data_IF_048126576691
#
_entry.id   IF_048126576691
#
_cell.length_a   1.000
_cell.length_b   1.000
_cell.length_c   1.000
_cell.angle_alpha   90.00
_cell.angle_beta   90.00
_cell.angle_gamma   90.00
#
_symmetry.space_group_name_H-M   'P 1'
#
loop_
_entity.id
_entity.type
_entity.pdbx_description
1 polymer ?
#
# COMPACT_ATOMS: atom_id res chain seq x y z
N UNK A 1 -73.94 -73.49 61.97
CA UNK A 1 -73.25 -73.44 60.61
C UNK A 1 -73.91 -71.74 59.84
N UNK A 2 -74.68 -70.82 61.07
CA UNK A 2 -74.84 -69.46 60.59
C UNK A 2 -73.83 -68.62 61.23
N UNK A 3 -73.15 -68.85 61.68
CA UNK A 3 -72.21 -67.74 62.39
C UNK A 3 -70.45 -67.56 60.79
N UNK A 4 -70.22 -68.75 60.43
CA UNK A 4 -69.23 -68.56 59.18
C UNK A 4 -70.03 -68.01 57.84
N UNK A 5 -71.32 -68.23 57.50
CA UNK A 5 -71.62 -67.49 56.24
C UNK A 5 -71.58 -66.19 56.39
N UNK A 6 -71.84 -65.14 57.62
CA UNK A 6 -71.52 -63.43 58.03
C UNK A 6 -70.21 -63.21 57.30
N UNK A 7 -68.89 -63.68 58.40
CA UNK A 7 -67.85 -63.39 58.60
C UNK A 7 -67.36 -63.54 56.67
N UNK A 8 -68.22 -64.27 55.70
CA UNK A 8 -67.39 -64.44 54.33
C UNK A 8 -67.65 -62.96 53.61
N UNK A 9 -69.00 -62.83 53.93
CA UNK A 9 -69.60 -61.55 53.46
C UNK A 9 -68.87 -59.88 53.50
N UNK A 10 -68.15 -60.00 54.56
CA UNK A 10 -68.00 -59.00 55.01
C UNK A 10 -65.86 -58.79 54.40
N UNK A 11 -65.40 -59.53 54.03
CA UNK A 11 -63.82 -60.04 53.11
C UNK A 11 -64.16 -59.17 52.24
N UNK A 12 -65.17 -59.24 51.20
CA UNK A 12 -65.16 -59.16 49.85
C UNK A 12 -65.02 -57.94 49.43
N UNK A 13 -64.98 -56.61 49.77
CA UNK A 13 -65.20 -55.31 49.32
C UNK A 13 -64.04 -54.56 49.35
N UNK A 14 -63.04 -55.07 49.14
CA UNK A 14 -61.77 -54.43 48.54
C UNK A 14 -61.92 -53.13 47.52
N UNK A 15 -62.34 -52.19 48.10
CA UNK A 15 -62.36 -50.69 47.05
C UNK A 15 -61.33 -50.60 46.78
N UNK A 16 -61.05 -50.82 45.12
CA UNK A 16 -59.83 -50.52 44.57
C UNK A 16 -59.65 -48.72 44.40
N UNK A 17 -59.40 -48.18 45.32
CA UNK A 17 -58.97 -47.09 45.71
C UNK A 17 -58.13 -46.67 44.79
N UNK A 18 -58.38 -45.91 43.58
CA UNK A 18 -57.51 -45.44 42.61
C UNK A 18 -56.10 -44.64 43.51
N UNK A 19 -55.52 -44.98 43.64
CA UNK A 19 -53.64 -44.02 43.92
C UNK A 19 -53.79 -42.77 42.80
N UNK A 20 -54.15 -41.84 43.24
CA UNK A 20 -53.96 -40.30 42.27
C UNK A 20 -52.55 -39.78 43.36
N UNK A 21 -51.98 -39.61 42.77
CA UNK A 21 -50.51 -39.08 42.94
C UNK A 21 -50.98 -37.32 42.87
N UNK A 22 -50.98 -36.57 43.70
CA UNK A 22 -51.22 -35.39 44.23
C UNK A 22 -49.61 -34.79 43.92
N UNK A 23 -49.47 -33.48 43.05
CA UNK A 23 -47.96 -32.71 43.48
C UNK A 23 -48.61 -31.37 43.28
N UNK A 24 -48.28 -30.55 44.32
CA UNK A 24 -48.62 -28.89 44.71
C UNK A 24 -47.68 -28.25 43.09
N UNK A 25 -48.85 -27.50 43.04
CA UNK A 25 -48.41 -26.32 41.29
C UNK A 25 -48.07 -25.51 42.53
N UNK A 26 -46.69 -25.73 42.44
CA UNK A 26 -45.27 -24.18 42.59
C UNK A 26 -45.75 -23.13 41.58
N UNK A 27 -45.59 -22.16 41.40
CA UNK A 27 -45.27 -21.02 40.20
C UNK A 27 -44.04 -20.68 40.31
N UNK A 28 -42.99 -21.27 39.51
CA UNK A 28 -41.62 -21.03 38.81
C UNK A 28 -41.10 -20.20 38.14
N UNK A 29 -40.59 -19.56 37.60
CA UNK A 29 -40.00 -18.75 36.85
C UNK A 29 -38.98 -19.87 35.84
N UNK A 30 -39.37 -20.27 34.43
CA UNK A 30 -38.72 -20.76 33.84
C UNK A 30 -37.35 -19.97 33.09
N UNK A 31 -36.47 -19.50 33.12
CA UNK A 31 -35.50 -19.08 32.63
C UNK A 31 -34.96 -20.61 31.32
N UNK A 32 -34.86 -19.67 30.07
CA UNK A 32 -34.83 -20.52 28.91
C UNK A 32 -33.40 -19.86 28.67
N UNK A 33 -32.31 -21.04 28.60
CA UNK A 33 -31.01 -20.16 28.46
C UNK A 33 -30.96 -20.87 26.77
N UNK A 34 -30.39 -20.35 26.09
CA UNK A 34 -30.14 -20.37 24.85
C UNK A 34 -28.56 -19.99 24.28
N UNK A 35 -28.05 -20.77 23.93
CA UNK A 35 -26.51 -21.09 24.10
C UNK A 35 -26.42 -20.90 22.57
N UNK A 36 -25.66 -19.76 21.72
CA UNK A 36 -25.30 -20.13 20.89
C UNK A 36 -23.70 -19.55 20.21
N UNK A 37 -23.23 -20.84 19.60
CA UNK A 37 -22.45 -20.73 19.13
C UNK A 37 -21.47 -19.20 17.78
N UNK A 38 -20.89 -18.49 18.30
CA UNK A 38 -20.30 -17.48 17.17
C UNK A 38 -19.13 -17.47 17.13
N UNK A 39 -18.67 -16.90 16.13
CA UNK A 39 -16.98 -16.25 15.46
C UNK A 39 -16.82 -15.10 15.13
N UNK A 40 -16.51 -14.45 16.35
CA UNK A 40 -15.37 -12.88 16.37
C UNK A 40 -14.80 -12.73 15.26
N UNK A 41 -15.06 -12.29 14.62
CA UNK A 41 -13.92 -11.93 13.30
C UNK A 41 -13.69 -10.34 13.32
N UNK A 42 -12.67 -9.45 13.16
CA UNK A 42 -12.23 -7.87 12.99
C UNK A 42 -12.85 -7.50 11.70
N UNK A 43 -13.79 -6.26 11.93
CA UNK A 43 -14.38 -5.53 11.08
C UNK A 43 -13.04 -5.66 9.95
N UNK A 44 -12.06 -5.18 10.32
CA UNK A 44 -11.00 -4.36 8.95
C UNK A 44 -9.61 -5.23 9.20
N UNK A 45 -9.21 -6.34 8.22
CA UNK A 45 -7.90 -6.95 8.13
C UNK A 45 -7.08 -6.29 7.18
N UNK A 46 -5.56 -6.25 7.48
CA UNK A 46 -4.97 -5.61 6.09
C UNK A 46 -3.65 -6.67 6.35
N UNK A 47 -3.87 -7.55 5.36
CA UNK A 47 -2.62 -8.69 5.22
C UNK A 47 -1.56 -7.82 4.46
N UNK A 48 -0.27 -7.22 5.21
CA UNK A 48 0.79 -6.92 4.31
C UNK A 48 2.09 -7.35 4.51
N UNK A 49 2.54 -7.43 2.75
CA UNK A 49 3.73 -7.88 2.84
C UNK A 49 5.04 -6.75 2.46
N UNK A 50 5.98 -7.36 2.73
CA UNK A 50 6.84 -6.30 1.72
C UNK A 50 7.06 -6.49 0.40
N UNK A 51 7.18 -5.11 -0.08
CA UNK A 51 7.74 -4.92 -1.31
C UNK A 51 9.09 -5.14 -1.59
N UNK A 52 9.98 -5.20 -0.80
CA UNK A 52 11.23 -5.52 -1.30
C UNK A 52 11.81 -6.29 -0.44
N UNK A 53 12.67 -7.10 -0.77
CA UNK A 53 13.55 -8.37 -0.02
C UNK A 53 14.91 -7.70 0.35
N UNK A 54 14.88 -8.16 1.40
CA UNK A 54 16.20 -7.83 2.23
C UNK A 54 15.95 -8.33 4.02
N UNK A 55 17.54 -8.32 4.53
CA UNK A 55 17.05 -8.14 5.87
C UNK A 55 16.68 -7.09 6.76
N UNK A 56 15.70 -7.58 8.03
CA UNK A 56 14.75 -6.90 9.28
C UNK A 56 16.04 -6.22 9.82
N UNK A 57 16.43 -5.17 9.93
CA UNK A 57 17.15 -4.24 10.93
C UNK A 57 16.77 -3.91 11.81
N UNK A 58 15.31 -3.46 11.95
CA UNK A 58 14.29 -2.94 13.21
C UNK A 58 13.31 -3.67 13.03
N UNK A 59 12.73 -4.31 14.43
CA UNK A 59 11.36 -4.51 14.23
C UNK A 59 10.52 -3.67 15.46
N UNK A 60 9.76 -2.63 15.21
CA UNK A 60 9.04 -1.63 16.36
C UNK A 60 8.26 -2.76 17.04
N UNK A 61 7.98 -3.13 16.47
CA UNK A 61 6.37 -3.77 17.17
C UNK A 61 6.24 -5.39 17.64
N UNK A 62 5.35 -6.20 18.72
CA UNK A 62 5.14 -7.25 18.78
C UNK A 62 3.73 -7.43 18.28
N UNK A 63 3.66 -8.98 18.63
CA UNK A 63 2.19 -9.46 18.36
C UNK A 63 1.82 -8.91 19.38
N UNK A 64 0.11 -8.50 19.18
CA UNK A 64 -0.45 -8.04 20.47
C UNK A 64 -0.25 -6.19 20.57
N UNK A 65 0.26 -5.58 20.15
CA UNK A 65 0.81 -4.08 20.04
C UNK A 65 -0.20 -3.78 19.49
N UNK A 66 -0.52 -2.46 20.31
CA UNK A 66 -1.82 -1.31 19.58
C UNK A 66 -1.22 -0.36 18.89
N UNK A 67 -1.32 -0.48 17.27
CA UNK A 67 -0.50 0.88 16.37
C UNK A 67 -1.54 1.68 15.92
N UNK A 68 -0.44 2.99 16.07
CA UNK A 68 -1.34 3.73 15.07
C UNK A 68 -0.87 4.21 13.78
N UNK A 69 -2.24 4.45 12.75
CA UNK A 69 -2.35 4.80 11.59
C UNK A 69 -0.71 5.67 11.23
N UNK A 70 0.65 4.84 9.86
CA UNK A 70 1.69 5.58 10.01
C UNK A 70 2.66 5.25 10.69
N UNK A 71 2.46 4.68 11.78
CA UNK A 71 3.18 3.89 12.71
C UNK A 71 4.55 2.91 11.81
N UNK A 72 5.74 2.81 12.15
CA UNK A 72 6.96 2.35 12.06
C UNK A 72 6.62 0.99 12.59
N UNK A 73 6.36 0.25 11.70
CA UNK A 73 6.20 -1.50 12.16
C UNK A 73 7.97 -2.19 11.88
N UNK A 74 8.62 -2.58 10.96
CA UNK A 74 9.74 -2.48 10.47
C UNK A 74 10.56 -2.05 9.34
N UNK A 75 11.69 -1.88 9.88
CA UNK A 75 12.79 -1.81 9.00
C UNK A 75 13.61 -2.69 8.32
N UNK A 76 13.40 -2.85 6.50
CA UNK A 76 14.49 -3.80 5.88
C UNK A 76 15.60 -2.99 6.04
N UNK A 77 16.64 -3.69 6.01
CA UNK A 77 18.14 -2.90 5.62
C UNK A 77 18.22 -2.81 3.58
N UNK A 78 18.58 -0.98 3.81
CA UNK A 78 18.39 0.12 3.22
C UNK A 78 19.91 0.16 3.00
N UNK A 79 20.85 -0.02 2.98
CA UNK A 79 22.14 0.41 2.72
C UNK A 79 22.23 0.52 1.56
N UNK A 80 22.16 -1.17 0.50
CA UNK A 80 22.48 -1.34 -0.72
C UNK A 80 21.14 0.08 -1.65
N UNK A 81 20.34 -0.26 -0.71
CA UNK A 81 19.21 0.68 -1.86
C UNK A 81 19.65 2.45 -1.74
N UNK A 82 20.01 2.57 -0.37
CA UNK A 82 20.52 3.88 0.03
C UNK A 82 21.39 4.49 -0.65
N UNK A 83 22.40 3.81 -1.27
CA UNK A 83 24.05 3.69 -1.82
C UNK A 83 23.79 4.03 -3.66
N UNK A 84 22.33 2.69 -3.82
CA UNK A 84 22.15 2.97 -5.54
C UNK A 84 21.10 4.16 -5.88
N UNK A 85 20.46 4.30 -4.12
CA UNK A 85 19.63 6.19 -4.64
C UNK A 85 20.37 7.10 -5.32
N UNK A 86 21.67 7.23 -3.98
CA UNK A 86 22.48 8.26 -4.25
C UNK A 86 23.76 8.13 -5.31
N UNK A 87 24.07 6.80 -6.58
CA UNK A 87 24.36 6.79 -7.37
C UNK A 87 23.21 7.31 -8.26
N UNK A 88 22.06 7.45 -8.09
CA UNK A 88 21.72 7.79 -9.39
C UNK A 88 21.06 9.46 -8.97
N UNK A 89 21.14 9.91 -7.84
CA UNK A 89 21.17 11.50 -8.07
C UNK A 89 22.58 11.81 -8.26
N UNK A 90 23.59 11.71 -8.31
CA UNK A 90 24.68 12.05 -8.92
C UNK A 90 24.44 11.31 -10.64
N UNK A 91 24.34 10.50 -10.79
CA UNK A 91 23.86 10.76 -12.39
C UNK A 91 23.03 11.92 -12.74
N UNK A 92 21.76 12.27 -11.88
CA UNK A 92 20.76 13.14 -12.36
C UNK A 92 21.36 14.38 -12.47
N UNK A 93 22.65 14.90 -11.49
CA UNK A 93 22.93 16.22 -11.44
C UNK A 93 24.48 15.84 -12.27
N UNK A 94 24.78 15.30 -12.87
CA UNK A 94 25.77 15.31 -13.97
C UNK A 94 24.70 15.50 -15.14
N UNK A 95 23.94 14.62 -15.21
CA UNK A 95 22.57 15.22 -16.45
C UNK A 95 22.22 16.60 -16.18
N UNK A 96 22.38 17.24 -15.53
CA UNK A 96 21.82 18.54 -15.32
C UNK A 96 22.87 19.78 -15.99
N UNK A 97 23.94 19.34 -15.43
CA UNK A 97 25.10 20.36 -16.13
C UNK A 97 25.38 19.54 -17.58
N UNK A 98 25.25 18.81 -18.26
CA UNK A 98 24.97 18.53 -19.68
C UNK A 98 24.11 19.03 -20.53
N UNK A 99 22.89 19.32 -19.97
CA UNK A 99 21.53 20.17 -19.67
C UNK A 99 22.11 21.76 -20.29
N UNK A 100 22.52 22.23 -19.12
CA UNK A 100 22.81 23.51 -19.20
C UNK A 100 23.93 23.81 -20.15
N UNK A 101 24.64 22.68 -20.37
CA UNK A 101 25.80 23.63 -21.42
C UNK A 101 25.06 22.55 -22.73
N UNK A 102 24.16 22.02 -23.00
CA UNK A 102 23.28 21.95 -24.22
C UNK A 102 22.16 23.10 -24.92
N UNK A 103 21.73 23.71 -24.09
CA UNK A 103 21.09 24.95 -23.89
C UNK A 103 22.23 25.97 -23.99
N UNK A 104 23.37 26.35 -23.34
CA UNK A 104 24.07 27.17 -23.48
C UNK A 104 24.16 27.35 -24.79
N UNK A 105 24.93 26.32 -25.47
CA UNK A 105 25.24 26.04 -27.23
C UNK A 105 24.30 26.35 -28.09
N UNK A 106 22.96 25.62 -27.91
CA UNK A 106 21.57 26.20 -28.38
C UNK A 106 21.37 27.43 -28.25
N UNK A 107 21.88 28.18 -27.50
CA UNK A 107 21.51 29.24 -27.51
C UNK A 107 22.47 30.72 -28.30
N UNK A 108 23.64 29.88 -28.07
CA UNK A 108 24.93 30.70 -29.05
C UNK A 108 24.76 30.25 -30.19
N UNK A 109 24.05 28.98 -30.70
CA UNK A 109 23.55 28.73 -32.43
C UNK A 109 22.55 29.73 -32.57
N UNK A 110 21.49 30.61 -31.78
CA UNK A 110 20.49 30.91 -32.24
C UNK A 110 21.23 32.59 -32.52
N UNK A 111 21.66 32.62 -31.72
CA UNK A 111 22.17 33.92 -31.55
C UNK A 111 22.97 34.24 -32.77
N UNK A 112 23.85 33.06 -33.34
CA UNK A 112 25.15 33.39 -34.32
C UNK A 112 24.18 33.32 -35.77
N UNK A 113 22.89 32.26 -35.23
CA UNK A 113 21.74 32.40 -36.77
C UNK A 113 21.11 33.83 -36.65
N UNK A 114 20.51 34.23 -35.95
CA UNK A 114 19.90 35.81 -35.82
C UNK A 114 21.57 37.01 -36.48
N UNK A 115 22.09 36.60 -36.74
CA UNK A 115 22.73 37.69 -36.73
C UNK A 115 23.08 37.13 -38.14
N UNK A 116 23.40 35.90 -38.53
CA UNK A 116 23.53 35.51 -40.38
C UNK A 116 22.53 35.81 -40.91
N UNK A 117 21.26 35.97 -40.26
CA UNK A 117 19.79 36.19 -40.97
C UNK A 117 20.20 37.60 -41.42
N UNK A 118 20.34 38.72 -40.21
CA UNK A 118 20.25 40.37 -40.67
C UNK A 118 21.43 40.47 -41.52
N UNK A 119 22.77 40.07 -41.27
CA UNK A 119 23.71 40.20 -42.58
C UNK A 119 23.31 39.50 -43.50
N UNK A 120 22.29 38.65 -44.12
CA UNK A 120 22.03 38.20 -45.60
C UNK A 120 20.95 38.94 -45.95
N UNK A 121 20.04 39.37 -45.05
CA UNK A 121 18.78 40.21 -45.86
C UNK A 121 19.80 41.72 -45.75
N UNK A 122 20.92 42.33 -45.33
CA UNK A 122 21.81 43.59 -45.65
C UNK A 122 22.54 43.11 -46.69
N UNK A 123 22.61 41.68 -47.33
CA UNK A 123 22.92 41.85 -48.72
C UNK A 123 24.80 41.81 -48.29
N UNK A 124 25.48 41.56 -47.05
CA UNK A 124 26.35 41.19 -46.81
C UNK A 124 26.87 39.94 -46.44
N UNK A 125 26.27 38.88 -46.35
CA UNK A 125 26.55 37.56 -46.33
C UNK A 125 25.88 36.89 -47.27
N UNK A 126 26.49 35.77 -48.12
CA UNK A 126 25.85 34.89 -48.87
C UNK A 126 24.83 33.68 -48.55
N UNK A 127 24.20 33.46 -49.02
CA UNK A 127 23.01 32.31 -48.59
C UNK A 127 23.58 30.92 -48.57
N UNK A 128 24.72 30.65 -48.80
CA UNK A 128 24.95 29.35 -48.04
C UNK A 128 25.49 29.45 -46.83
N UNK A 129 26.39 30.74 -46.44
CA UNK A 129 26.75 30.74 -45.32
C UNK A 129 25.62 31.11 -44.27
N UNK A 130 24.46 31.70 -44.71
CA UNK A 130 22.94 31.72 -43.54
C UNK A 130 22.88 30.27 -43.05
N UNK A 131 22.46 29.40 -44.22
CA UNK A 131 21.87 27.96 -44.29
C UNK A 131 22.66 27.43 -43.08
N UNK A 132 24.48 27.53 -43.86
CA UNK A 132 24.97 26.84 -42.44
C UNK A 132 24.84 27.07 -41.29
N UNK A 133 24.88 28.48 -40.69
CA UNK A 133 24.04 28.71 -39.67
C UNK A 133 22.96 28.45 -39.47
N UNK A 134 22.00 27.83 -40.01
CA UNK A 134 20.67 27.92 -39.35
C UNK A 134 20.40 25.96 -39.51
N UNK A 135 21.71 25.80 -40.24
CA UNK A 135 21.65 24.26 -39.73
C UNK A 135 22.19 23.73 -38.54
N UNK A 136 23.25 24.98 -38.27
CA UNK A 136 23.76 24.30 -36.91
C UNK A 136 22.92 24.56 -35.67
N UNK A 137 22.07 25.59 -35.81
CA UNK A 137 20.72 25.73 -34.85
C UNK A 137 20.23 25.02 -35.15
N UNK A 138 19.47 24.54 -35.61
CA UNK A 138 18.65 23.23 -36.28
C UNK A 138 19.49 21.79 -35.19
N UNK A 139 20.67 21.48 -35.70
CA UNK A 139 21.37 20.54 -34.82
C UNK A 139 21.58 20.93 -33.03
N UNK A 140 21.61 21.69 -33.17
CA UNK A 140 21.85 22.35 -31.55
C UNK A 140 20.98 22.03 -30.61
N UNK A 141 19.57 22.77 -31.73
CA UNK A 141 18.35 22.78 -30.69
C UNK A 141 18.15 20.55 -30.70
N UNK A 142 18.28 20.39 -32.36
CA UNK A 142 17.79 18.89 -31.93
C UNK A 142 18.69 17.99 -30.63
N UNK A 143 20.09 18.41 -30.50
CA UNK A 143 20.78 17.88 -29.14
C UNK A 143 20.22 18.30 -27.58
N UNK A 144 20.00 19.56 -27.98
CA UNK A 144 19.31 20.37 -26.87
C UNK A 144 18.09 19.39 -26.41
N UNK A 145 17.26 18.87 -27.37
CA UNK A 145 15.90 18.18 -27.06
C UNK A 145 16.53 17.07 -27.14
N UNK A 146 16.77 15.97 -27.60
CA UNK A 146 17.82 14.44 -26.83
C UNK A 146 18.29 14.42 -25.51
N UNK A 147 18.88 15.68 -25.36
CA UNK A 147 19.43 15.92 -23.72
C UNK A 147 18.22 15.97 -23.07
N UNK A 148 17.58 16.45 -23.20
CA UNK A 148 15.94 16.65 -22.16
C UNK A 148 15.74 15.65 -21.95
N UNK A 149 15.44 14.68 -22.82
CA UNK A 149 14.95 13.56 -22.79
C UNK A 149 15.65 12.38 -22.05
N UNK A 150 16.77 12.23 -22.30
CA UNK A 150 17.76 11.89 -21.20
C UNK A 150 17.72 12.29 -20.03
N UNK A 151 17.45 13.17 -19.71
CA UNK A 151 17.41 14.29 -18.13
C UNK A 151 15.85 13.90 -17.48
N UNK A 152 14.62 13.73 -18.36
CA UNK A 152 13.63 12.76 -18.36
C UNK A 152 13.65 11.53 -17.52
N UNK A 153 14.54 10.75 -18.63
CA UNK A 153 14.49 9.02 -18.72
C UNK A 153 15.84 8.79 -17.13
N UNK A 154 16.41 9.48 -17.07
CA UNK A 154 17.55 9.99 -15.82
C UNK A 154 16.90 10.10 -14.10
N UNK A 155 15.65 10.93 -14.60
CA UNK A 155 14.70 11.56 -13.22
C UNK A 155 13.74 10.22 -13.38
N UNK A 156 13.26 9.77 -13.88
CA UNK A 156 11.96 8.65 -13.84
C UNK A 156 13.42 7.10 -12.83
N UNK A 157 14.93 7.12 -13.58
CA UNK A 157 14.68 5.98 -12.26
C UNK A 157 15.28 6.53 -11.34
N UNK A 158 15.59 7.72 -11.20
CA UNK A 158 16.03 8.08 -9.43
C UNK A 158 14.89 8.41 -8.61
N UNK A 159 13.46 8.34 -9.50
CA UNK A 159 12.48 8.23 -8.75
C UNK A 159 12.07 7.26 -8.51
N UNK A 160 12.31 6.11 -9.21
CA UNK A 160 11.99 4.88 -8.96
C UNK A 160 13.03 4.12 -7.68
N UNK A 161 14.56 4.99 -7.86
CA UNK A 161 15.16 3.98 -6.94
C UNK A 161 14.43 4.45 -5.61
N UNK A 162 14.46 5.93 -5.39
CA UNK A 162 14.16 6.31 -4.08
C UNK A 162 12.78 5.82 -3.84
N UNK A 163 11.79 5.45 -4.80
CA UNK A 163 10.43 4.49 -4.19
C UNK A 163 10.70 3.01 -3.47
N UNK A 164 11.86 2.34 -4.56
CA UNK A 164 12.32 1.25 -3.76
C UNK A 164 12.99 1.20 -2.35
N UNK A 165 13.80 2.71 -2.34
CA UNK A 165 13.92 2.58 -0.72
C UNK A 165 13.37 3.15 0.39
N UNK A 166 12.28 4.05 -0.16
CA UNK A 166 11.19 4.35 0.47
C UNK A 166 9.82 2.88 1.37
N UNK A 167 10.18 1.97 0.20
CA UNK A 167 9.45 0.73 0.66
C UNK A 167 9.89 -0.42 1.44
N UNK A 168 11.22 0.12 1.78
CA UNK A 168 12.21 -0.52 2.77
C UNK A 168 11.86 -0.38 4.07
N UNK A 169 11.14 0.56 4.56
CA UNK A 169 10.26 1.33 5.75
C UNK A 169 8.88 1.09 5.65
N UNK A 170 8.50 0.05 6.08
CA UNK A 170 6.82 -0.63 6.34
C UNK A 170 6.41 0.20 7.76
N UNK A 171 4.93 0.77 7.62
CA UNK A 171 4.16 1.69 8.50
C UNK A 171 3.04 1.47 8.46
N UNK A 172 1.87 0.80 9.32
CA UNK A 172 1.14 0.83 9.68
C UNK A 172 0.13 1.69 8.78
N UNK A 173 -0.92 0.87 7.57
CA UNK A 173 -1.70 1.72 7.05
C UNK A 173 -3.02 1.86 7.28
N UNK A 174 -3.35 1.49 8.94
CA UNK A 174 -4.77 1.60 9.30
C UNK A 174 -4.07 1.45 10.79
N UNK A 175 -5.37 2.30 11.50
CA UNK A 175 -5.15 2.02 13.13
C UNK A 175 -5.82 0.36 13.55
#
# INVERSE_FOLDING_TARGET
VVVGALTAFIRGRDKDVPRVTTARVEKTDLVSKVTANGKIQARRKVDMSALVMGQIVNLAVKEGDHVKKGQLLLQIDRAQLAAQAQGREASMEAMRHDLDAARSNAAQAKFDEVRAKQNFQAKILAEADYQKSKSALDSAEATLAATEQRMRSTGADLAASRDSLSKTTVTAPIE
#
